data_IF_800240937235
#
_entry.id   IF_800240937235
#
_cell.length_a   1.000
_cell.length_b   1.000
_cell.length_c   1.000
_cell.angle_alpha   90.00
_cell.angle_beta   90.00
_cell.angle_gamma   90.00
#
_symmetry.space_group_name_H-M   'P 1'
#
loop_
_entity.id
_entity.type
_entity.pdbx_description
1 polymer ?
#
# COMPACT_ATOMS: atom_id res chain seq x y z
N UNK A 1 20.63 -17.79 2.15
CA UNK A 1 19.08 -17.14 1.51
C UNK A 1 19.82 -15.86 2.62
N UNK A 2 18.87 -14.78 1.96
CA UNK A 2 18.62 -13.41 2.75
C UNK A 2 18.85 -13.32 4.29
N UNK A 3 17.59 -14.38 4.64
CA UNK A 3 16.97 -14.49 6.37
C UNK A 3 17.97 -15.17 6.88
N UNK A 4 18.42 -16.01 6.30
CA UNK A 4 20.34 -16.39 7.15
C UNK A 4 21.04 -15.89 7.38
N UNK A 5 21.41 -14.66 6.30
CA UNK A 5 22.70 -13.95 6.15
C UNK A 5 21.87 -12.84 7.53
N UNK A 6 20.93 -12.74 7.61
CA UNK A 6 20.50 -11.46 8.44
C UNK A 6 19.94 -12.00 9.77
N UNK A 7 20.28 -13.43 10.04
CA UNK A 7 20.07 -13.97 11.40
C UNK A 7 21.83 -14.11 11.84
N UNK A 8 22.43 -14.37 11.11
CA UNK A 8 23.86 -14.17 11.42
C UNK A 8 24.73 -13.43 11.88
N UNK A 9 24.13 -12.00 10.60
CA UNK A 9 24.68 -10.58 11.13
C UNK A 9 24.19 -9.97 12.13
N UNK A 10 22.98 -10.45 12.86
CA UNK A 10 22.33 -9.88 14.07
C UNK A 10 22.67 -10.28 15.15
N UNK A 11 23.53 -11.50 15.16
CA UNK A 11 23.95 -11.71 16.48
C UNK A 11 22.76 -12.09 17.62
N UNK A 12 21.68 -12.34 16.83
CA UNK A 12 20.58 -12.63 17.90
C UNK A 12 20.49 -14.09 18.13
N UNK A 13 20.65 -14.69 19.76
CA UNK A 13 20.48 -16.26 19.53
C UNK A 13 18.85 -16.43 18.97
N UNK A 14 18.90 -17.40 17.95
CA UNK A 14 18.22 -18.06 17.04
C UNK A 14 16.73 -18.42 18.37
N UNK A 15 16.96 -18.61 19.35
CA UNK A 15 16.16 -19.70 20.50
C UNK A 15 14.99 -17.99 21.06
N UNK A 16 15.60 -17.00 21.24
CA UNK A 16 14.61 -16.21 21.69
C UNK A 16 13.80 -15.12 20.16
N UNK A 17 14.03 -15.34 19.14
CA UNK A 17 13.61 -14.85 17.73
C UNK A 17 12.06 -16.20 18.29
N UNK A 18 10.69 -15.09 17.76
CA UNK A 18 8.95 -15.99 18.53
C UNK A 18 8.67 -16.59 16.63
N UNK A 19 9.36 -15.39 15.98
CA UNK A 19 8.68 -15.74 14.49
C UNK A 19 9.39 -14.91 13.53
N UNK A 20 9.23 -14.92 12.30
CA UNK A 20 9.21 -13.87 11.15
C UNK A 20 8.26 -13.85 10.32
N UNK A 21 7.90 -12.34 10.17
CA UNK A 21 6.56 -11.48 9.57
C UNK A 21 6.82 -11.14 8.15
N UNK A 22 5.89 -11.71 7.35
CA UNK A 22 6.12 -11.13 5.64
C UNK A 22 4.99 -10.56 4.96
N UNK A 23 5.00 -9.72 4.75
CA UNK A 23 4.49 -8.44 3.89
C UNK A 23 4.64 -9.19 2.24
N UNK A 24 3.93 -9.53 1.81
CA UNK A 24 4.13 -9.95 -0.15
C UNK A 24 2.75 -8.72 -0.46
N UNK A 25 2.93 -8.60 -1.83
CA UNK A 25 2.19 -7.72 -2.55
C UNK A 25 1.47 -9.18 -3.48
N UNK A 26 0.65 -9.41 -2.59
CA UNK A 26 -0.04 -10.94 -3.25
C UNK A 26 -1.45 -11.18 -2.34
N UNK A 27 -2.41 -11.63 -3.43
CA UNK A 27 -3.47 -12.08 -2.31
C UNK A 27 -3.06 -13.34 -1.44
N UNK A 28 -3.00 -13.27 -0.29
CA UNK A 28 -2.91 -14.28 0.72
C UNK A 28 -4.35 -14.79 1.54
N UNK A 29 -4.68 -15.94 0.78
CA UNK A 29 -5.77 -16.51 1.47
C UNK A 29 -6.19 -17.23 2.88
N UNK A 30 -5.40 -17.46 2.86
CA UNK A 30 -5.25 -18.25 4.99
C UNK A 30 -4.31 -17.88 5.56
N UNK A 31 -4.28 -18.08 6.68
CA UNK A 31 -3.42 -17.75 7.26
C UNK A 31 -1.95 -18.81 7.29
N UNK A 32 -2.40 -20.04 6.49
CA UNK A 32 -1.23 -21.14 5.77
C UNK A 32 -0.14 -20.15 5.02
N UNK A 33 -0.68 -18.85 4.05
CA UNK A 33 0.09 -17.92 3.23
C UNK A 33 0.15 -18.80 1.86
N UNK A 34 -1.09 -19.27 1.94
CA UNK A 34 -1.71 -20.02 -0.05
C UNK A 34 -1.49 -18.50 -0.87
N UNK A 35 -0.95 -18.56 -1.39
CA UNK A 35 -0.58 -17.64 -2.93
C UNK A 35 -1.50 -17.91 -4.01
N UNK A 36 -1.95 -16.98 -4.80
CA UNK A 36 -3.06 -17.15 -5.69
C UNK A 36 -2.18 -16.96 -7.20
N UNK A 37 -1.19 -16.23 -7.25
CA UNK A 37 -0.84 -16.56 -8.36
C UNK A 37 0.67 -16.83 -8.68
N UNK A 38 1.63 -16.66 -7.88
CA UNK A 38 3.37 -17.06 -7.69
C UNK A 38 3.72 -18.42 -7.93
N UNK A 39 3.00 -19.68 -7.04
CA UNK A 39 3.03 -20.91 -6.94
C UNK A 39 1.54 -21.54 -6.71
N UNK A 40 0.70 -21.62 -7.93
CA UNK A 40 -0.55 -22.29 -8.55
C UNK A 40 -0.46 -23.58 -8.65
N UNK A 41 0.82 -24.11 -9.24
CA UNK A 41 1.37 -25.48 -9.83
C UNK A 41 1.90 -26.26 -8.56
N UNK A 42 2.34 -25.76 -7.07
CA UNK A 42 3.22 -26.83 -6.29
C UNK A 42 2.11 -26.54 -4.78
N UNK A 43 2.09 -27.98 -4.85
CA UNK A 43 1.07 -28.17 -3.56
C UNK A 43 1.74 -27.87 -2.13
N UNK A 44 2.88 -27.14 -1.99
CA UNK A 44 3.33 -26.50 -0.66
C UNK A 44 3.59 -25.55 -0.92
N UNK A 45 2.66 -24.59 0.34
CA UNK A 45 2.69 -23.74 0.76
C UNK A 45 3.82 -22.83 0.79
N UNK A 46 4.35 -21.86 1.26
CA UNK A 46 5.21 -21.42 0.75
C UNK A 46 5.66 -20.78 1.93
N UNK A 47 4.52 -20.75 3.25
CA UNK A 47 4.56 -20.83 4.27
C UNK A 47 5.27 -22.30 5.27
N UNK A 48 4.91 -23.60 4.61
CA UNK A 48 5.64 -24.16 4.78
C UNK A 48 7.29 -24.19 4.69
N UNK A 49 7.18 -24.18 2.90
CA UNK A 49 8.67 -24.03 2.89
C UNK A 49 9.47 -23.59 3.51
N UNK A 50 9.11 -22.61 3.94
CA UNK A 50 10.03 -21.56 4.82
C UNK A 50 10.29 -22.12 6.25
N UNK A 51 9.53 -22.46 6.47
CA UNK A 51 9.38 -22.80 8.11
C UNK A 51 10.28 -24.58 8.52
N UNK A 52 10.39 -25.04 7.12
CA UNK A 52 11.24 -26.34 7.11
C UNK A 52 12.62 -25.82 6.49
N UNK A 53 13.09 -24.91 5.82
CA UNK A 53 13.96 -24.41 5.74
C UNK A 53 14.54 -23.82 7.23
N UNK A 54 13.95 -22.39 7.47
CA UNK A 54 14.15 -21.82 8.39
C UNK A 54 14.73 -22.34 10.29
N UNK A 55 13.07 -23.13 9.97
CA UNK A 55 12.92 -23.89 11.82
C UNK A 55 12.70 -22.59 12.59
N UNK A 56 11.69 -21.26 12.37
CA UNK A 56 10.95 -20.58 12.83
C UNK A 56 9.79 -20.39 12.42
N UNK A 57 8.64 -19.82 13.25
CA UNK A 57 7.58 -19.61 12.83
C UNK A 57 7.08 -18.71 11.84
N UNK A 58 6.87 -18.91 11.21
CA UNK A 58 6.95 -17.99 9.39
C UNK A 58 5.00 -17.08 9.65
N UNK A 59 4.82 -16.54 10.27
CA UNK A 59 3.39 -15.86 9.18
C UNK A 59 3.72 -14.38 8.06
N UNK A 60 2.56 -14.82 7.20
CA UNK A 60 2.60 -14.35 5.69
C UNK A 60 1.01 -13.52 5.47
N UNK A 61 1.16 -12.27 4.55
CA UNK A 61 -0.19 -11.94 4.42
C UNK A 61 0.31 -10.34 3.60
N UNK A 62 -0.85 -9.97 2.96
CA UNK A 62 -0.56 -9.06 1.92
C UNK A 62 -0.02 -7.56 2.75
N UNK A 63 0.85 -6.96 2.12
CA UNK A 63 2.01 -6.20 2.86
C UNK A 63 0.89 -4.59 3.29
N UNK A 64 -0.32 -4.59 2.64
CA UNK A 64 -0.60 -3.59 3.13
C UNK A 64 -1.81 -3.48 4.33
N UNK A 65 -1.91 -5.34 4.71
CA UNK A 65 -2.59 -5.44 6.21
C UNK A 65 -1.56 -5.75 6.60
N UNK A 66 -0.71 -5.78 6.72
CA UNK A 66 0.49 -5.92 7.64
C UNK A 66 1.12 -4.73 8.02
N UNK A 67 1.03 -3.57 6.88
CA UNK A 67 0.84 -2.21 6.96
C UNK A 67 -0.11 -1.44 8.20
N UNK A 68 -0.86 -2.20 7.99
CA UNK A 68 -2.40 -1.65 8.84
C UNK A 68 -2.13 -2.42 10.24
N UNK A 69 -1.50 -3.24 10.33
CA UNK A 69 -0.98 -3.81 11.87
C UNK A 69 -0.26 -2.82 12.75
N UNK A 70 0.76 -2.41 11.81
CA UNK A 70 1.75 -1.45 12.11
C UNK A 70 1.21 -0.11 12.64
N UNK A 71 0.15 0.39 11.63
CA UNK A 71 -0.61 1.43 12.38
C UNK A 71 -1.06 1.42 13.41
N UNK A 72 -2.20 0.05 13.83
CA UNK A 72 -2.85 -0.06 14.69
C UNK A 72 -1.74 -0.21 16.04
N UNK A 73 -0.74 -0.79 15.89
CA UNK A 73 0.33 -1.38 16.82
C UNK A 73 1.32 0.11 17.43
N UNK A 74 1.76 0.94 16.30
CA UNK A 74 3.03 1.84 16.67
C UNK A 74 2.50 3.53 15.97
N UNK A 75 1.18 3.52 15.03
CA UNK A 75 1.37 4.27 14.36
C UNK A 75 -0.02 5.35 14.78
N UNK A 76 -0.39 6.04 13.92
CA UNK A 76 -1.91 6.90 14.26
C UNK A 76 -3.01 5.98 14.29
N UNK A 77 -2.96 4.96 14.10
CA UNK A 77 -4.22 4.38 14.00
C UNK A 77 -4.54 3.52 15.85
N UNK A 78 -3.37 3.70 16.52
CA UNK A 78 -3.40 3.13 17.89
C UNK A 78 -4.87 3.33 18.69
N UNK A 79 -5.64 3.01 18.77
CA UNK A 79 -6.79 3.14 19.75
C UNK A 79 -8.14 3.44 19.20
N UNK A 80 -7.93 3.46 17.51
CA UNK A 80 -9.04 3.91 16.65
C UNK A 80 -9.42 2.68 16.62
N UNK A 81 -11.14 2.60 16.23
CA UNK A 81 -11.94 1.30 15.78
C UNK A 81 -11.72 1.13 14.69
N UNK A 82 -12.09 1.94 13.57
CA UNK A 82 -12.55 1.80 12.14
C UNK A 82 -11.88 2.85 11.27
N UNK A 83 -10.71 2.21 10.41
CA UNK A 83 -9.25 2.64 10.02
C UNK A 83 -9.13 2.21 8.41
N UNK A 84 -9.17 3.09 7.63
CA UNK A 84 -8.74 2.62 6.39
C UNK A 84 -7.07 3.08 6.12
N UNK A 85 -6.36 2.35 5.66
CA UNK A 85 -4.70 2.05 5.65
C UNK A 85 -4.58 2.02 4.22
N UNK A 86 -4.00 2.87 3.53
CA UNK A 86 -4.03 3.13 2.07
C UNK A 86 -2.58 3.12 1.44
N UNK A 87 -1.65 1.89 1.07
CA UNK A 87 -0.16 2.30 0.46
C UNK A 87 -0.23 2.65 -0.67
N UNK A 88 0.13 3.48 -0.87
CA UNK A 88 0.70 4.22 -2.54
C UNK A 88 2.39 3.85 -2.66
N UNK A 89 2.50 2.92 -3.23
CA UNK A 89 3.59 3.08 -3.71
C UNK A 89 3.84 2.66 -5.33
N UNK A 90 4.82 1.68 -5.53
CA UNK A 90 4.49 1.71 -7.09
C UNK A 90 3.14 0.92 -7.78
N UNK A 91 2.43 0.12 -6.42
CA UNK A 91 1.22 0.03 -6.64
C UNK A 91 0.76 0.62 -5.82
N UNK A 92 -0.64 0.31 -5.30
CA UNK A 92 -1.93 0.45 -4.87
C UNK A 92 -2.57 -0.38 -3.93
N UNK A 93 -2.42 -0.28 -2.42
CA UNK A 93 -3.29 -1.42 -1.75
C UNK A 93 -4.00 -0.48 -1.05
N UNK A 94 -5.10 -1.76 -0.31
CA UNK A 94 -5.89 -0.76 1.19
C UNK A 94 -6.00 -2.24 2.20
N UNK A 95 -5.35 -1.53 3.66
CA UNK A 95 -5.99 -2.41 5.03
C UNK A 95 -7.57 -2.21 5.34
N UNK A 96 -8.20 -2.58 5.45
CA UNK A 96 -9.72 -1.90 6.17
C UNK A 96 -9.46 -2.57 7.71
N UNK A 97 -9.74 -2.07 8.42
CA UNK A 97 -9.76 -2.36 9.74
C UNK A 97 -11.52 -1.85 10.37
N UNK A 98 -11.91 -2.76 11.03
CA UNK A 98 -13.45 -2.37 11.31
C UNK A 98 -13.69 -3.40 12.70
N UNK A 99 -14.03 -2.28 13.62
CA UNK A 99 -14.14 -2.60 14.88
C UNK A 99 -12.66 -3.08 16.12
N UNK A 100 -11.82 -2.73 15.74
CA UNK A 100 -10.54 -3.15 16.10
C UNK A 100 -9.72 -4.46 15.31
N UNK A 101 -11.11 -4.49 14.24
CA UNK A 101 -10.42 -6.10 13.68
C UNK A 101 -9.90 -6.05 11.88
N UNK A 102 -8.97 -6.33 11.87
CA UNK A 102 -8.45 -6.75 10.32
C UNK A 102 -9.64 -7.20 9.14
N UNK A 103 -9.57 -6.79 8.34
CA UNK A 103 -10.79 -7.29 7.67
C UNK A 103 -9.82 -7.79 6.67
N UNK A 104 -10.38 -9.37 6.15
CA UNK A 104 -9.94 -10.12 4.98
C UNK A 104 -10.52 -10.68 4.06
N UNK A 105 -12.03 -10.88 4.22
CA UNK A 105 -12.84 -11.15 3.84
C UNK A 105 -12.64 -12.90 3.57
N UNK A 106 -13.68 -13.28 2.73
CA UNK A 106 -13.85 -15.11 3.09
C UNK A 106 -13.02 -15.49 2.33
N UNK A 107 -12.27 -15.29 1.40
CA UNK A 107 -11.20 -15.34 0.01
C UNK A 107 -9.69 -14.49 0.02
N UNK A 108 -9.67 -13.42 1.14
CA UNK A 108 -8.62 -12.95 1.27
C UNK A 108 -8.06 -11.78 0.44
N UNK A 109 -9.89 -11.40 0.26
CA UNK A 109 -9.23 -10.62 -1.43
C UNK A 109 -10.17 -9.22 -0.64
N UNK A 110 -10.22 -9.02 0.55
CA UNK A 110 -10.61 -7.60 0.61
C UNK A 110 -9.66 -6.26 0.89
N UNK A 111 -9.90 -5.50 0.20
CA UNK A 111 -8.98 -4.31 0.50
C UNK A 111 -8.19 -4.09 -1.07
N UNK A 112 -8.84 -4.65 -2.03
CA UNK A 112 -8.15 -4.83 -3.32
C UNK A 112 -8.77 -3.73 -4.24
N UNK A 113 -8.63 -2.91 -3.63
CA UNK A 113 -8.68 -1.55 -4.06
C UNK A 113 -7.98 -1.05 -5.20
N UNK A 114 -7.11 -1.36 -5.76
CA UNK A 114 -6.17 -1.84 -7.13
C UNK A 114 -6.74 -2.22 -8.02
N UNK A 115 -7.81 -2.82 -7.87
CA UNK A 115 -8.63 -3.78 -8.70
C UNK A 115 -10.54 -2.69 -8.77
N UNK A 116 -10.59 -2.23 -7.42
CA UNK A 116 -11.98 -1.79 -8.69
C UNK A 116 -12.01 -0.72 -9.53
N UNK A 117 -13.32 -0.68 -9.89
CA UNK A 117 -13.41 0.19 -11.29
C UNK A 117 -13.10 2.07 -11.01
N UNK A 118 -12.35 2.57 -12.26
CA UNK A 118 -12.55 4.01 -12.32
C UNK A 118 -13.30 4.47 -13.12
N UNK A 119 -13.66 5.13 -13.42
CA UNK A 119 -15.38 5.82 -14.15
C UNK A 119 -15.06 6.07 -15.44
N UNK A 120 -13.71 6.58 -15.77
CA UNK A 120 -13.02 7.32 -16.49
C UNK A 120 -11.86 5.74 -17.31
N UNK A 121 -11.10 5.07 -16.40
CA UNK A 121 -10.03 3.97 -16.52
C UNK A 121 -10.50 3.33 -17.76
N UNK A 122 -9.07 3.43 -19.03
CA UNK A 122 -9.22 2.96 -20.02
C UNK A 122 -8.35 2.04 -20.31
N UNK A 123 -7.60 1.75 -19.15
CA UNK A 123 -5.96 1.00 -19.08
C UNK A 123 -6.55 -0.17 -18.98
N UNK A 124 -5.78 -1.31 -19.61
CA UNK A 124 -5.40 -2.57 -18.86
C UNK A 124 -4.51 -2.99 -18.31
N UNK A 125 -5.81 -3.51 -16.93
CA UNK A 125 -4.71 -4.12 -15.50
C UNK A 125 -4.65 -5.71 -15.89
N UNK A 126 -3.16 -5.59 -14.88
CA UNK A 126 -2.47 -7.42 -15.10
C UNK A 126 -3.71 -8.55 -14.63
N UNK A 127 -4.79 -7.67 -13.73
CA UNK A 127 -5.93 -8.51 -13.56
C UNK A 127 -6.77 -8.61 -14.43
N UNK A 128 -6.46 -9.01 -16.14
CA UNK A 128 -7.34 -8.84 -17.30
C UNK A 128 -8.55 -7.81 -17.31
N UNK A 129 -8.66 -7.18 -16.69
CA UNK A 129 -9.62 -6.03 -16.54
C UNK A 129 -9.44 -4.56 -16.89
N UNK A 130 -10.06 -3.81 -17.68
CA UNK A 130 -9.81 -2.63 -18.04
C UNK A 130 -10.75 -1.94 -17.47
N UNK A 131 -9.60 -0.65 -16.79
CA UNK A 131 -9.98 0.47 -15.54
C UNK A 131 -10.42 -0.07 -14.07
N UNK A 132 -9.17 -0.69 -14.37
CA UNK A 132 -8.42 -0.95 -12.82
C UNK A 132 -8.19 -0.06 -12.21
N UNK A 133 -8.38 0.77 -10.46
CA UNK A 133 -8.12 1.93 -10.58
C UNK A 133 -6.36 1.66 -10.14
N UNK A 134 -5.82 0.74 -9.82
CA UNK A 134 -4.24 0.74 -9.78
C UNK A 134 -3.20 0.91 -11.47
N UNK A 135 -4.32 0.85 -12.35
CA UNK A 135 -3.97 1.20 -13.56
C UNK A 135 -4.03 2.82 -13.64
N UNK A 136 -4.37 3.94 -12.69
CA UNK A 136 -4.80 4.90 -12.72
C UNK A 136 -3.72 5.72 -11.82
N UNK A 137 -3.17 4.87 -10.70
CA UNK A 137 -2.98 5.74 -9.63
C UNK A 137 -1.65 4.57 -8.63
N UNK A 138 -0.92 4.95 -8.36
CA UNK A 138 0.33 4.69 -8.30
C UNK A 138 1.73 4.54 -9.44
N UNK A 139 3.30 4.49 -8.71
CA UNK A 139 4.35 4.50 -9.16
C UNK A 139 4.45 3.88 -10.79
N UNK A 140 3.83 2.76 -11.12
CA UNK A 140 3.52 2.10 -12.41
C UNK A 140 2.62 3.05 -13.15
N UNK A 141 1.50 3.67 -12.53
CA UNK A 141 0.95 3.96 -13.32
C UNK A 141 1.37 5.95 -13.96
N UNK A 142 2.23 6.23 -12.27
CA UNK A 142 2.82 7.20 -12.83
C UNK A 142 3.80 7.59 -13.53
N UNK A 143 4.41 6.20 -14.16
CA UNK A 143 5.55 6.55 -15.18
C UNK A 143 4.74 6.37 -16.59
N UNK A 144 3.66 5.47 -16.79
CA UNK A 144 3.06 5.78 -18.01
C UNK A 144 2.50 6.85 -18.35
N UNK A 145 1.70 7.54 -17.06
CA UNK A 145 1.65 9.38 -17.18
C UNK A 145 2.26 10.36 -17.86
N UNK A 146 3.46 9.54 -17.45
CA UNK A 146 5.07 10.80 -17.29
C UNK A 146 5.04 10.69 -19.00
N UNK A 147 5.41 9.29 -19.15
CA UNK A 147 5.58 8.52 -20.64
C UNK A 147 4.48 9.59 -21.60
N UNK A 148 3.24 9.27 -21.58
CA UNK A 148 2.73 9.93 -22.09
C UNK A 148 2.17 11.01 -22.82
N UNK A 149 2.54 12.11 -21.57
CA UNK A 149 3.04 13.63 -21.58
C UNK A 149 4.23 14.21 -22.29
N UNK A 150 5.33 13.68 -21.79
CA UNK A 150 6.67 13.69 -22.80
C UNK A 150 6.21 13.59 -24.11
N UNK A 151 5.32 12.46 -24.58
CA UNK A 151 5.46 12.20 -26.09
C UNK A 151 4.34 12.84 -26.47
N UNK A 152 3.72 13.64 -26.13
CA UNK A 152 2.60 15.20 -26.54
C UNK A 152 3.44 16.19 -26.26
N UNK A 153 4.95 16.14 -25.95
CA UNK A 153 6.09 17.49 -26.20
C UNK A 153 5.54 18.62 -25.18
N UNK A 154 5.14 17.90 -24.11
CA UNK A 154 4.96 18.61 -22.75
C UNK A 154 6.47 18.87 -22.36
N UNK A 155 6.91 20.26 -21.78
CA UNK A 155 7.89 20.28 -22.07
C UNK A 155 8.30 20.21 -19.98
N UNK A 156 9.60 19.71 -19.28
CA UNK A 156 10.14 19.01 -17.86
C UNK A 156 11.34 19.99 -18.50
N UNK A 157 11.73 20.32 -17.31
CA UNK A 157 13.39 20.50 -17.10
C UNK A 157 14.17 19.05 -16.57
N UNK A 158 13.47 18.28 -15.97
CA UNK A 158 13.78 17.27 -15.62
C UNK A 158 13.26 15.56 -16.52
N UNK A 159 12.64 15.66 -17.25
CA UNK A 159 12.51 14.65 -18.00
C UNK A 159 12.62 15.09 -19.31
N UNK A 160 13.26 14.38 -20.35
CA UNK A 160 13.16 14.42 -21.60
C UNK A 160 12.68 12.86 -22.52
N UNK A 161 12.48 12.44 -23.83
CA UNK A 161 12.10 11.62 -24.36
C UNK A 161 13.02 10.42 -24.34
N UNK A 162 14.50 11.04 -24.89
CA UNK A 162 15.25 10.12 -25.25
C UNK A 162 16.09 9.01 -23.91
N UNK A 163 15.67 9.54 -22.48
CA UNK A 163 15.85 9.35 -21.43
C UNK A 163 14.77 8.60 -20.59
N UNK A 164 13.78 8.34 -21.56
CA UNK A 164 12.31 8.25 -20.72
C UNK A 164 12.17 6.52 -20.11
N UNK A 165 13.32 5.36 -21.15
CA UNK A 165 13.65 4.24 -20.03
C UNK A 165 13.96 4.13 -18.89
N UNK A 166 14.92 5.26 -18.75
CA UNK A 166 15.83 5.01 -17.70
C UNK A 166 15.38 5.23 -15.97
N UNK A 167 14.14 6.33 -16.28
CA UNK A 167 13.58 7.03 -15.15
C UNK A 167 12.57 5.73 -14.44
N UNK A 168 12.50 6.66 -13.27
CA UNK A 168 11.68 5.89 -12.07
C UNK A 168 10.73 6.40 -11.61
N UNK A 169 9.72 5.80 -11.15
CA UNK A 169 8.68 6.82 -10.42
C UNK A 169 8.77 7.62 -9.43
N UNK A 170 10.30 7.46 -8.55
CA UNK A 170 11.31 8.18 -7.52
C UNK A 170 11.63 9.53 -8.24
N UNK A 171 12.29 9.63 -9.57
CA UNK A 171 12.90 10.56 -10.08
C UNK A 171 11.53 11.65 -10.24
N UNK A 172 10.17 11.30 -10.59
CA UNK A 172 9.42 11.94 -10.86
C UNK A 172 8.57 12.07 -9.52
N UNK A 173 8.90 11.79 -7.59
CA UNK A 173 8.64 12.31 -6.65
C UNK A 173 9.68 13.25 -6.04
N UNK A 174 10.70 13.11 -6.98
CA UNK A 174 11.90 14.31 -6.67
C UNK A 174 11.71 15.15 -7.32
N UNK A 175 11.54 15.10 -8.20
CA UNK A 175 10.91 16.63 -9.18
C UNK A 175 10.19 17.05 -8.64
N UNK A 176 9.00 16.74 -8.30
CA UNK A 176 7.72 17.07 -7.74
C UNK A 176 8.19 18.68 -6.49
N UNK A 177 9.65 17.31 -5.29
CA UNK A 177 10.00 17.85 -4.14
C UNK A 177 10.93 19.56 -4.98
N UNK A 178 11.22 19.37 -6.05
CA UNK A 178 12.42 20.65 -6.85
C UNK A 178 11.58 21.76 -7.62
N UNK A 179 9.82 21.44 -7.72
CA UNK A 179 9.02 22.25 -7.66
C UNK A 179 8.76 22.20 -9.26
N UNK A 180 9.24 20.96 -10.20
CA UNK A 180 8.51 20.91 -11.37
C UNK A 180 7.38 20.73 -12.28
N UNK A 181 6.79 21.72 -12.37
CA UNK A 181 5.10 22.26 -12.73
C UNK A 181 4.37 20.09 -13.44
N UNK A 182 5.14 20.13 -14.16
CA UNK A 182 4.40 18.53 -14.61
C UNK A 182 4.72 17.57 -13.63
N UNK A 183 5.49 17.38 -12.70
CA UNK A 183 5.43 16.31 -11.96
C UNK A 183 4.58 16.57 -10.57
N UNK A 184 4.49 18.03 -10.43
CA UNK A 184 3.28 18.48 -9.94
C UNK A 184 1.61 18.32 -10.15
N UNK A 185 1.62 18.23 -11.16
CA UNK A 185 0.21 18.29 -11.82
C UNK A 185 -0.18 16.95 -12.38
N UNK A 186 0.95 15.77 -12.69
CA UNK A 186 0.50 14.44 -12.26
C UNK A 186 0.28 14.18 -11.22
N UNK A 187 0.99 14.18 -9.97
CA UNK A 187 0.92 13.77 -8.57
C UNK A 187 -0.30 14.36 -8.66
N UNK A 188 -0.78 15.69 -8.42
CA UNK A 188 -2.12 16.19 -7.86
C UNK A 188 -3.33 15.53 -8.69
N UNK A 189 -3.20 14.90 -10.17
CA UNK A 189 -4.31 14.55 -10.65
C UNK A 189 -4.46 12.92 -9.73
N UNK A 190 -3.33 11.98 -9.80
CA UNK A 190 -3.11 11.10 -9.20
C UNK A 190 -3.98 11.04 -7.53
N UNK A 191 -3.61 11.79 -6.88
CA UNK A 191 -4.12 12.14 -5.34
C UNK A 191 -5.27 12.23 -5.55
N UNK A 192 -6.16 13.54 -6.38
CA UNK A 192 -7.19 13.57 -6.73
C UNK A 192 -8.21 12.30 -7.28
N UNK A 193 -7.54 11.61 -8.24
CA UNK A 193 -8.41 10.12 -8.78
C UNK A 193 -8.72 9.31 -7.73
N UNK A 194 -7.62 9.20 -6.25
CA UNK A 194 -7.83 8.59 -5.40
C UNK A 194 -8.47 8.92 -4.16
N UNK A 195 -8.51 9.95 -3.97
CA UNK A 195 -9.69 10.98 -3.09
C UNK A 195 -11.12 10.64 -3.28
N UNK A 196 -11.56 10.62 -4.69
CA UNK A 196 -12.71 10.01 -5.42
C UNK A 196 -13.22 8.82 -5.17
N UNK A 197 -12.06 7.81 -5.21
CA UNK A 197 -12.43 6.39 -4.99
C UNK A 197 -12.23 6.53 -3.50
N UNK A 198 -11.68 7.11 -2.74
CA UNK A 198 -11.89 6.88 -1.35
C UNK A 198 -12.94 7.84 -0.29
N UNK A 199 -13.55 8.66 -1.03
CA UNK A 199 -14.88 8.96 -0.36
C UNK A 199 -16.09 8.18 -1.01
N UNK A 200 -16.26 7.18 -1.93
CA UNK A 200 -16.94 6.01 -1.93
C UNK A 200 -16.98 5.16 -1.11
N UNK A 201 -15.34 4.99 -0.61
CA UNK A 201 -15.77 3.60 0.57
C UNK A 201 -15.85 4.18 1.66
N UNK A 202 -15.72 6.09 2.17
CA UNK A 202 -15.81 6.54 3.02
C UNK A 202 -17.55 6.20 3.34
N UNK A 203 -18.04 6.77 2.53
CA UNK A 203 -19.54 6.92 2.28
C UNK A 203 -20.10 4.96 2.99
N UNK A 204 -19.20 4.38 2.66
CA UNK A 204 -19.57 2.47 2.78
C UNK A 204 -19.30 2.60 4.00
N UNK A 205 -18.42 2.20 4.38
CA UNK A 205 -17.37 1.98 5.63
C UNK A 205 -17.60 2.85 7.16
N UNK A 206 -17.71 3.79 6.89
CA UNK A 206 -17.86 4.82 7.73
C UNK A 206 -16.57 4.90 8.66
N UNK A 207 -15.23 4.97 7.90
CA UNK A 207 -14.38 5.09 9.32
C UNK A 207 -14.01 5.89 9.51
N UNK A 208 -13.46 6.02 11.14
CA UNK A 208 -12.74 7.64 11.85
C UNK A 208 -11.44 8.01 11.23
N UNK A 209 -10.72 6.92 10.30
CA UNK A 209 -9.70 7.74 9.80
C UNK A 209 -9.10 6.68 8.43
N UNK A 210 -8.58 7.81 7.95
CA UNK A 210 -8.30 7.15 6.26
C UNK A 210 -6.46 7.70 6.53
N UNK A 211 -5.64 6.67 6.39
CA UNK A 211 -4.27 6.73 6.54
C UNK A 211 -3.71 6.62 5.31
N UNK A 212 -3.08 7.51 4.50
CA UNK A 212 -2.03 7.18 3.22
C UNK A 212 -0.66 7.33 3.87
N UNK A 213 -0.52 6.23 2.96
CA UNK A 213 1.14 5.40 3.68
C UNK A 213 2.14 5.21 2.42
N UNK A 214 3.46 4.53 1.85
CA UNK A 214 3.43 4.13 0.90
C UNK A 214 4.98 5.35 1.00
N UNK A 215 5.41 5.17 -0.29
CA UNK A 215 6.61 5.91 -0.59
C UNK A 215 6.26 7.35 -1.32
N UNK A 216 4.71 7.53 -1.60
CA UNK A 216 4.39 9.05 -1.86
C UNK A 216 4.22 9.65 -0.67
N UNK A 217 4.11 9.53 0.64
CA UNK A 217 4.99 10.28 2.03
C UNK A 217 5.86 11.16 1.57
N UNK A 218 6.42 10.96 0.64
CA UNK A 218 7.45 11.74 -0.18
C UNK A 218 7.32 12.83 -0.06
N UNK A 219 6.29 13.65 -1.35
CA UNK A 219 5.41 14.14 -1.50
C UNK A 219 4.17 14.53 -0.57
N UNK A 220 4.41 14.56 0.63
CA UNK A 220 3.26 14.20 1.32
C UNK A 220 2.00 15.29 1.22
N UNK A 221 2.51 16.84 1.41
CA UNK A 221 1.42 18.11 1.11
C UNK A 221 1.09 17.83 0.19
N UNK A 222 1.46 17.59 -1.27
CA UNK A 222 1.12 18.16 -2.34
C UNK A 222 0.00 16.62 -2.79
N UNK A 223 0.58 15.85 -2.63
CA UNK A 223 -0.45 14.30 -2.54
C UNK A 223 -1.30 14.59 -1.90
N UNK A 224 -1.52 14.67 -0.83
CA UNK A 224 -2.52 14.36 0.57
C UNK A 224 -3.62 15.29 -0.16
N UNK A 225 -3.29 16.71 -0.19
CA UNK A 225 -4.40 18.08 -0.31
C UNK A 225 -4.80 17.82 -1.40
N UNK A 226 -4.63 16.89 -2.72
CA UNK A 226 -5.04 16.45 -3.74
C UNK A 226 -6.07 15.53 -3.35
N UNK A 227 -5.88 14.45 -2.66
CA UNK A 227 -6.40 13.23 -1.87
C UNK A 227 -7.57 13.71 -1.42
N UNK A 228 -7.61 15.08 -0.29
CA UNK A 228 -8.32 15.49 0.37
C UNK A 228 -9.69 16.32 0.08
N UNK A 229 -9.04 16.77 -1.36
CA UNK A 229 -9.92 17.57 -2.20
C UNK A 229 -10.66 16.57 -3.22
N UNK A 230 -10.14 15.17 -3.67
CA UNK A 230 -10.73 14.38 -4.07
C UNK A 230 -11.81 13.66 -2.95
N UNK A 231 -11.40 12.95 -2.11
CA UNK A 231 -12.51 12.90 -0.91
C UNK A 231 -13.83 13.85 -0.46
N UNK A 232 -13.48 15.37 -0.81
CA UNK A 232 -14.38 16.17 -0.41
C UNK A 232 -15.52 16.79 -2.00
N UNK A 233 -15.18 16.20 -2.41
CA UNK A 233 -16.15 15.87 -4.58
C UNK A 233 -16.95 14.95 -3.87
N UNK A 234 -16.69 13.71 -3.31
CA UNK A 234 -17.28 12.39 -3.55
C UNK A 234 -17.70 11.95 -1.84
N UNK A 235 -17.72 12.69 -0.92
CA UNK A 235 -18.39 11.75 0.52
C UNK A 235 -19.31 12.62 0.85
N UNK A 236 -20.52 12.00 1.47
CA UNK A 236 -21.42 12.95 1.69
C UNK A 236 -21.26 13.91 2.98
N UNK A 237 -21.92 15.11 2.96
CA UNK A 237 -21.78 16.43 3.23
C UNK A 237 -21.34 16.17 4.71
N UNK A 238 -22.08 15.54 5.41
CA UNK A 238 -22.54 15.48 6.68
C UNK A 238 -21.37 14.45 7.37
N UNK A 239 -20.50 13.75 6.32
CA UNK A 239 -19.44 12.61 6.52
C UNK A 239 -18.00 13.25 6.82
N UNK A 240 -18.25 14.88 6.22
CA UNK A 240 -16.53 15.29 5.89
C UNK A 240 -16.11 15.90 6.91
N UNK A 241 -16.56 15.89 8.11
CA UNK A 241 -16.36 16.15 9.41
C UNK A 241 -16.22 14.80 10.46
N UNK A 242 -16.30 14.00 9.60
CA UNK A 242 -16.02 12.53 10.52
C UNK A 242 -15.02 11.77 10.56
N UNK A 243 -14.38 11.68 8.97
CA UNK A 243 -13.17 11.21 8.89
C UNK A 243 -12.54 11.77 8.39
N UNK A 244 -11.14 11.64 9.16
CA UNK A 244 -10.06 12.35 9.12
C UNK A 244 -9.62 11.95 7.68
N UNK A 245 -8.52 12.62 7.42
CA UNK A 245 -7.34 11.95 6.02
C UNK A 245 -5.74 12.44 6.54
N UNK A 246 -4.77 11.20 6.76
CA UNK A 246 -3.77 12.00 7.30
C UNK A 246 -2.75 11.54 6.45
N UNK A 247 -1.48 11.69 6.56
CA UNK A 247 0.00 10.74 6.16
C UNK A 247 0.04 10.02 7.72
N UNK A 248 0.78 8.95 6.99
CA UNK A 248 1.57 8.13 8.04
C UNK A 248 2.65 8.70 8.89
N UNK A 249 2.75 8.72 10.00
CA UNK A 249 3.99 8.82 10.46
C UNK A 249 4.79 7.89 10.84
N UNK A 250 4.60 6.98 10.04
CA UNK A 250 5.46 5.50 10.83
C UNK A 250 6.48 5.53 9.29
N UNK A 251 7.80 6.23 9.26
CA UNK A 251 8.69 6.37 7.98
C UNK A 251 9.44 5.33 7.74
N UNK A 252 10.69 5.18 8.48
CA UNK A 252 12.15 4.23 8.29
C UNK A 252 11.65 3.11 8.68
N UNK A 253 12.27 1.78 7.77
CA UNK A 253 12.00 0.86 7.97
C UNK A 253 10.59 0.31 8.65
N UNK A 254 9.47 0.88 7.95
CA UNK A 254 7.97 0.29 7.89
C UNK A 254 8.00 -0.90 7.61
N UNK A 255 8.44 -1.68 6.73
CA UNK A 255 8.67 -3.21 6.61
C UNK A 255 8.76 -4.05 7.54
N UNK A 256 9.73 -3.93 8.00
CA UNK A 256 10.30 -4.47 8.84
C UNK A 256 9.72 -4.33 10.33
N UNK A 257 9.19 -2.95 10.79
CA UNK A 257 8.37 -2.85 11.76
C UNK A 257 6.75 -3.42 11.51
N UNK A 258 6.68 -3.40 10.74
CA UNK A 258 5.11 -4.05 10.35
C UNK A 258 5.25 -5.40 10.16
N UNK A 259 6.50 -5.97 9.95
CA UNK A 259 6.20 -7.57 10.14
C UNK A 259 6.68 -8.48 11.39
N UNK A 260 7.40 -7.11 12.40
CA UNK A 260 7.27 -7.44 13.79
C UNK A 260 6.36 -7.40 14.65
N UNK A 261 5.71 -6.07 14.66
CA UNK A 261 3.88 -6.10 14.64
C UNK A 261 3.55 -7.34 14.57
N UNK A 262 2.91 -7.29 13.36
CA UNK A 262 2.18 -8.59 12.71
C UNK A 262 2.98 -9.95 13.77
N UNK A 263 4.10 -10.04 13.60
CA UNK A 263 4.27 -11.21 14.54
C UNK A 263 3.56 -10.95 16.06
N UNK A 264 4.03 -10.15 16.59
CA UNK A 264 3.96 -10.40 18.58
C UNK A 264 2.52 -9.75 18.24
N UNK A 265 1.38 -9.81 17.45
CA UNK A 265 0.05 -9.16 17.14
C UNK A 265 -0.46 -10.74 17.63
N UNK A 266 0.38 -11.73 16.48
CA UNK A 266 -0.31 -12.75 15.98
C UNK A 266 0.51 -14.16 16.93
N UNK A 267 1.38 -14.20 17.30
CA UNK A 267 2.41 -15.20 18.15
C UNK A 267 2.02 -15.01 19.48
N UNK A 268 2.01 -13.79 19.98
CA UNK A 268 2.18 -13.52 21.45
C UNK A 268 0.78 -12.84 22.19
N UNK A 269 -0.53 -13.14 21.28
CA UNK A 269 -1.57 -12.71 21.55
C UNK A 269 -1.50 -11.44 21.90
N UNK A 270 -0.74 -10.60 21.99
CA UNK A 270 -0.27 -9.37 22.68
C UNK A 270 -1.71 -8.36 22.11
N UNK A 271 -3.07 -8.30 22.58
CA UNK A 271 -4.13 -7.36 22.45
C UNK A 271 -3.57 -5.64 23.18
N UNK A 272 -3.33 -5.07 21.96
CA UNK A 272 -2.52 -3.62 22.14
C UNK A 272 -3.70 -3.08 21.79
#
# INVERSE_FOLDING_TARGET
SFIENALMDSNINKKIIIGIGIGMQEVVKDSCGSLTHFFSEESISLKKYLESKIKLKIIIDNDSRVIGVAEQTLGIAKGIDNVLVVKVSRTLGLSIIANNHKIRGSYGTAGSLNHTQFEKGNRLCECGKIGCLGTEIGGNALLKDLKSVINDNQNSLYFNKEEMSNYKYHDILDAVLKGDELSLKLIHDQGYKLGKALGNIINLLDPELVIIGGEYVMVKDFFLNAVKTGVATTVLTNNTNHCDVKSTTLNRGLGAKAGACFVLKTCAMINF
#
